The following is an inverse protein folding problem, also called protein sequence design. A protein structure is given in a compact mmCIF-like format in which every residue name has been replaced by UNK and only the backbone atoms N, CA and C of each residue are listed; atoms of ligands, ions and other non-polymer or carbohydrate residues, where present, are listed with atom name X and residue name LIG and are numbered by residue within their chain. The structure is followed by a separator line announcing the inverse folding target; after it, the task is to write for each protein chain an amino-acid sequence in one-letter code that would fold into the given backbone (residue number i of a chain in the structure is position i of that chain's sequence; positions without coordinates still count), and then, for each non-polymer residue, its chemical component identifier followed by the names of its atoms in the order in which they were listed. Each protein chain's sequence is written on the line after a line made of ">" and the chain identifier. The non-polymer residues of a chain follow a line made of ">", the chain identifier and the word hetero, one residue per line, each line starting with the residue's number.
data_IF_835320909726
#
_entry.id   IF_835320909726
#
_cell.length_a   1.000
_cell.length_b   1.000
_cell.length_c   1.000
_cell.angle_alpha   90.00
_cell.angle_beta   90.00
_cell.angle_gamma   90.00
#
_symmetry.space_group_name_H-M   'P 1'
#
loop_
_entity.id
_entity.type
_entity.pdbx_description
1 polymer ?
#
# COMPACT_ATOMS: atom_id res chain seq x y z
N UNK A 1 -4.95 -18.89 -1.85
CA UNK A 1 -3.95 -18.72 -2.78
C UNK A 1 -3.18 -17.34 -2.32
N UNK A 2 -1.48 -17.86 -2.11
CA UNK A 2 -0.51 -17.69 -1.49
C UNK A 2 0.16 -17.28 -3.09
N UNK A 3 0.32 -16.33 -3.59
CA UNK A 3 1.01 -15.95 -4.83
C UNK A 3 2.66 -15.03 -4.45
N UNK A 4 3.75 -15.49 -5.18
CA UNK A 4 4.70 -14.80 -4.78
C UNK A 4 4.70 -13.16 -5.18
N UNK A 5 5.17 -12.42 -4.01
CA UNK A 5 5.37 -10.96 -4.03
C UNK A 5 5.24 -10.25 -5.55
N UNK A 6 5.98 -10.63 -6.93
CA UNK A 6 5.84 -10.15 -8.11
C UNK A 6 4.75 -10.48 -8.54
N UNK A 7 3.51 -11.86 -8.59
CA UNK A 7 2.43 -11.99 -8.72
C UNK A 7 1.29 -11.03 -7.94
N UNK A 8 1.59 -10.97 -6.65
CA UNK A 8 0.86 -9.80 -5.72
C UNK A 8 0.66 -8.66 -6.48
N UNK A 9 2.00 -7.70 -6.57
CA UNK A 9 1.61 -6.90 -6.71
C UNK A 9 1.44 -6.29 -7.70
N UNK A 10 1.89 -7.24 -9.15
CA UNK A 10 1.49 -6.96 -10.79
C UNK A 10 -0.28 -6.97 -10.76
N UNK A 11 -1.09 -7.96 -9.73
CA UNK A 11 -2.12 -8.01 -10.10
C UNK A 11 -2.70 -6.77 -9.29
N UNK A 12 -2.50 -6.06 -8.05
CA UNK A 12 -2.63 -4.85 -7.16
C UNK A 12 -2.88 -3.81 -8.36
N UNK A 13 -1.52 -3.77 -9.30
CA UNK A 13 -1.35 -2.81 -10.35
C UNK A 13 -2.56 -2.72 -11.50
N UNK A 14 -2.86 -3.97 -11.98
CA UNK A 14 -3.56 -4.06 -12.87
C UNK A 14 -5.35 -4.05 -12.36
N UNK A 15 -5.26 -3.98 -10.82
CA UNK A 15 -6.96 -4.06 -10.47
C UNK A 15 -7.50 -3.01 -10.34
N UNK A 16 -8.90 -2.62 -10.62
CA UNK A 16 -9.67 -1.64 -10.79
C UNK A 16 -10.46 -1.69 -9.45
N UNK A 17 -11.16 -3.00 -8.98
CA UNK A 17 -11.47 -3.28 -7.93
C UNK A 17 -11.40 -3.14 -6.30
N UNK A 18 -11.93 -2.25 -5.58
CA UNK A 18 -11.55 -2.12 -4.12
C UNK A 18 -11.48 -3.32 -3.44
N UNK A 19 -12.20 -4.30 -3.22
CA UNK A 19 -12.21 -5.30 -2.89
C UNK A 19 -11.03 -6.29 -2.94
N UNK A 20 -10.98 -6.58 -4.05
CA UNK A 20 -9.58 -7.32 -5.08
C UNK A 20 -8.62 -6.49 -4.34
N UNK A 21 -8.33 -5.42 -4.42
CA UNK A 21 -6.83 -4.43 -4.09
C UNK A 21 -6.70 -4.78 -2.19
N UNK A 22 -7.39 -4.99 -1.59
CA UNK A 22 -7.59 -5.44 -0.13
C UNK A 22 -7.74 -6.53 -0.50
N UNK A 23 -7.97 -7.59 -0.65
CA UNK A 23 -7.48 -9.10 -0.58
C UNK A 23 -6.14 -9.00 -1.00
N UNK A 24 -5.33 -8.33 -2.35
CA UNK A 24 -3.99 -8.70 -2.62
C UNK A 24 -2.73 -8.25 -1.36
N UNK A 25 -2.98 -6.73 -0.51
CA UNK A 25 -2.46 -5.87 0.07
C UNK A 25 -2.38 -7.08 1.58
N UNK A 26 -3.71 -7.48 1.99
CA UNK A 26 -3.74 -8.00 2.89
C UNK A 26 -2.88 -9.77 2.87
N UNK A 27 -2.76 -10.06 1.75
CA UNK A 27 -2.30 -11.33 1.19
C UNK A 27 -0.60 -10.74 1.54
N UNK A 28 -0.23 -10.00 0.78
CA UNK A 28 1.10 -9.19 0.92
C UNK A 28 1.31 -8.89 2.36
N UNK A 29 0.71 -8.85 3.40
CA UNK A 29 0.76 -8.57 4.68
C UNK A 29 1.82 -10.33 5.71
N UNK A 30 1.62 -11.23 4.64
CA UNK A 30 1.81 -12.30 5.25
C UNK A 30 3.74 -12.26 4.79
N UNK A 31 4.05 -11.70 3.99
CA UNK A 31 5.73 -11.95 3.69
C UNK A 31 6.69 -11.31 4.76
N UNK A 32 7.83 -11.51 5.12
CA UNK A 32 8.89 -11.05 6.32
C UNK A 32 9.37 -9.84 5.18
N UNK A 33 9.60 -9.70 3.94
CA UNK A 33 9.63 -8.03 3.58
C UNK A 33 9.71 -7.88 1.99
N UNK A 34 9.55 -7.08 1.79
CA UNK A 34 9.07 -6.56 0.33
C UNK A 34 10.41 -5.99 -0.49
N UNK A 35 10.63 -5.95 -2.04
CA UNK A 35 11.64 -5.39 -2.67
C UNK A 35 11.41 -4.08 -2.36
N UNK A 36 12.35 -3.15 -3.31
CA UNK A 36 12.08 -1.80 -3.06
C UNK A 36 11.16 -1.74 -3.76
N UNK A 37 10.90 -1.94 -5.42
CA UNK A 37 9.95 -1.75 -6.30
C UNK A 37 8.69 -1.53 -6.13
N UNK A 38 8.33 -2.99 -5.41
CA UNK A 38 7.38 -2.97 -4.69
C UNK A 38 6.93 -2.21 -3.33
N UNK A 39 7.60 -1.65 -2.79
CA UNK A 39 7.76 -0.32 -2.02
C UNK A 39 7.33 0.94 -2.64
N UNK A 40 8.41 0.95 -3.93
CA UNK A 40 7.70 2.43 -4.43
C UNK A 40 6.45 2.12 -5.31
N UNK A 41 6.17 1.08 -5.74
CA UNK A 41 4.62 0.68 -6.25
C UNK A 41 3.67 1.29 -5.24
N UNK A 42 3.78 1.04 -4.27
CA UNK A 42 3.05 1.17 -2.73
C UNK A 42 2.73 2.57 -2.56
N UNK A 43 3.80 3.35 -2.36
CA UNK A 43 4.27 4.77 -2.40
C UNK A 43 3.45 5.53 -3.23
N UNK A 44 3.65 5.12 -4.57
CA UNK A 44 3.17 6.10 -5.94
C UNK A 44 1.35 5.83 -5.59
N UNK A 45 0.96 4.21 -5.46
CA UNK A 45 -0.68 3.82 -5.18
C UNK A 45 -1.13 4.90 -4.10
N UNK A 46 -0.23 5.05 -3.10
CA UNK A 46 -1.05 6.04 -1.70
C UNK A 46 -1.29 7.19 -2.46
N UNK A 47 -0.67 7.74 -3.01
CA UNK A 47 -0.64 9.07 -3.89
C UNK A 47 -2.21 9.48 -4.53
N UNK A 48 -2.12 7.97 -5.73
CA UNK A 48 -3.64 7.69 -6.14
C UNK A 48 -4.76 7.54 -5.39
N UNK A 49 -4.67 6.58 -4.31
CA UNK A 49 -5.63 5.85 -3.43
C UNK A 49 -6.58 7.34 -2.33
N UNK A 50 -5.90 8.31 -2.60
CA UNK A 50 -6.63 9.40 -1.77
C UNK A 50 -7.84 9.65 -1.32
N UNK A 51 -7.87 9.54 -0.03
CA UNK A 51 -9.12 9.30 0.28
C UNK A 51 -9.96 8.29 0.38
N UNK A 52 -9.77 6.89 0.01
CA UNK A 52 -10.16 5.81 -0.05
C UNK A 52 -9.32 4.81 1.04
N UNK A 53 -10.42 3.79 1.53
CA UNK A 53 -9.77 2.54 2.50
C UNK A 53 -8.60 1.81 2.03
N UNK A 54 -8.13 1.77 0.62
CA UNK A 54 -7.13 1.11 0.24
C UNK A 54 -5.82 1.72 0.43
N UNK A 55 -5.98 3.50 0.77
CA UNK A 55 -4.82 4.22 1.09
C UNK A 55 -4.53 3.65 1.94
N UNK A 56 -4.84 3.43 3.78
CA UNK A 56 -4.91 3.20 4.60
C UNK A 56 -4.13 1.92 4.94
N UNK A 57 -4.47 0.93 4.15
CA UNK A 57 -4.40 -0.34 4.12
C UNK A 57 -2.39 -0.55 3.69
N UNK A 58 -2.11 0.26 2.72
CA UNK A 58 -0.99 0.85 1.59
C UNK A 58 -0.10 1.31 2.69
N UNK A 59 -0.66 1.98 3.52
CA UNK A 59 0.25 3.07 4.57
C UNK A 59 0.78 1.86 5.96
N UNK A 60 -0.22 1.11 6.06
CA UNK A 60 -0.01 0.05 7.55
C UNK A 60 1.07 -1.09 6.79
N UNK A 61 1.16 -1.29 5.23
CA UNK A 61 2.60 -2.53 4.86
C UNK A 61 3.33 -1.67 4.83
N UNK A 62 3.51 -0.42 4.36
CA UNK A 62 4.79 0.52 3.81
C UNK A 62 5.43 0.56 5.93
N UNK A 63 4.25 1.19 6.53
CA UNK A 63 4.91 1.01 7.78
C UNK A 63 6.06 -0.23 8.57
N UNK A 64 4.89 -1.38 7.95
CA UNK A 64 5.46 -3.30 8.58
C UNK A 64 6.46 -3.40 7.58
N UNK A 65 6.86 -2.91 6.60
CA UNK A 65 7.92 -3.01 6.15
C UNK A 65 9.09 -1.96 6.41
N UNK A 66 8.89 -0.92 7.50
CA UNK A 66 9.83 0.15 7.86
C UNK A 66 10.58 0.71 7.34
N UNK A 67 9.76 1.17 5.71
CA UNK A 67 10.06 2.12 4.83
C UNK A 67 9.96 3.69 5.45
N UNK A 68 11.03 4.23 5.26
CA UNK A 68 11.49 5.64 5.56
C UNK A 68 10.28 6.79 5.33
N UNK A 69 10.20 6.88 4.47
CA UNK A 69 9.06 7.33 3.41
C UNK A 69 7.95 7.20 4.10
N UNK A 70 6.90 6.14 4.51
CA UNK A 70 6.12 6.07 5.75
C UNK A 70 5.85 6.71 6.08
N UNK A 71 6.62 7.31 7.49
CA UNK A 71 6.74 8.27 8.06
C UNK A 71 6.09 9.44 7.93
N UNK A 72 6.56 10.28 6.73
CA UNK A 72 6.35 11.55 5.67
C UNK A 72 4.83 10.97 5.30
N UNK A 73 4.77 9.80 5.08
CA UNK A 73 2.95 9.74 4.81
C UNK A 73 2.22 9.60 5.38
N UNK A 74 2.73 9.41 6.30
CA UNK A 74 1.50 9.74 7.78
C UNK A 74 1.67 11.37 8.10
N UNK A 75 2.51 12.19 7.83
CA UNK A 75 2.60 13.19 8.39
C UNK A 75 1.37 14.38 7.24
N UNK A 76 1.72 13.39 6.11
CA UNK A 76 0.51 13.76 4.61
C UNK A 76 -0.86 13.54 4.66
N UNK A 77 -0.75 12.45 5.67
CA UNK A 77 -2.27 11.69 5.82
C UNK A 77 -2.62 12.67 7.12
N UNK A 78 -2.38 12.86 8.13
CA UNK A 78 -2.48 13.54 9.20
C UNK A 78 -3.11 15.20 8.48
N UNK A 79 -2.35 15.60 8.17
CA UNK A 79 -2.09 16.72 7.53
C UNK A 79 -3.31 17.61 6.29
N UNK A 80 -3.67 16.31 5.79
CA UNK A 80 -5.00 16.12 4.47
C UNK A 80 -5.96 16.00 5.05
N UNK A 81 -5.84 15.05 6.80
CA UNK A 81 -7.46 15.18 7.65
C UNK A 81 -8.08 16.50 7.96
N UNK A 82 -6.94 17.10 8.60
CA UNK A 82 -7.51 18.55 9.47
C UNK A 82 -7.59 19.96 8.64
N UNK A 83 -7.71 19.39 6.97
CA UNK A 83 -8.32 20.79 6.08
C UNK A 83 -9.73 20.17 5.50
N UNK A 84 -10.04 19.43 6.14
CA UNK A 84 -11.66 19.03 6.00
C UNK A 84 -12.49 19.48 7.17
#
# INVERSE_FOLDING_TARGET
>A
MGGDEKTLISKFKASNNIDEKMDILFSMKKFKSISEDTKNTLVKAYKEEKGSKVQIVILELLLKYNDARSRDLIKDYLQGENKN
#
